data_IF_941936242643
#
_entry.id   IF_941936242643
#
_cell.length_a   1.000
_cell.length_b   1.000
_cell.length_c   1.000
_cell.angle_alpha   90.00
_cell.angle_beta   90.00
_cell.angle_gamma   90.00
#
_symmetry.space_group_name_H-M   'P 1'
#
loop_
_entity.id
_entity.type
_entity.pdbx_description
1 polymer ?
#
# COMPACT_ATOMS: atom_id res chain seq x y z
N UNK A 1 11.87 -14.85 4.21
CA UNK A 1 10.91 -13.86 3.67
C UNK A 1 11.50 -13.03 3.40
N UNK A 2 12.13 -12.14 2.36
CA UNK A 2 12.63 -10.98 2.11
C UNK A 2 11.77 -9.93 2.66
N UNK A 3 11.79 -8.70 3.05
CA UNK A 3 11.00 -7.74 3.53
C UNK A 3 10.84 -6.69 2.24
N UNK A 4 9.79 -6.73 2.16
CA UNK A 4 9.04 -5.88 1.00
C UNK A 4 9.76 -4.28 1.01
N UNK A 5 10.41 -4.55 -0.57
CA UNK A 5 10.91 -3.21 -0.57
C UNK A 5 9.80 -1.74 -0.33
N UNK A 6 10.55 -0.51 -0.27
CA UNK A 6 9.17 0.69 -0.15
C UNK A 6 8.30 0.87 -1.43
N UNK A 7 8.85 0.46 -2.39
CA UNK A 7 7.87 0.60 -3.68
C UNK A 7 6.92 -1.01 -4.19
N UNK A 8 7.77 -1.80 -3.86
CA UNK A 8 6.09 -3.15 -2.90
C UNK A 8 5.48 -3.03 -1.91
N UNK A 9 5.75 -2.25 -0.85
CA UNK A 9 4.59 -1.65 0.28
C UNK A 9 3.63 -1.12 -0.32
N UNK A 10 4.04 -0.44 -0.89
CA UNK A 10 1.85 0.47 -1.87
C UNK A 10 1.39 -0.28 -2.03
N UNK A 11 1.54 -1.01 -3.02
CA UNK A 11 0.57 -2.05 -3.90
C UNK A 11 0.09 -3.13 -2.76
N UNK A 12 0.93 -3.56 -1.74
CA UNK A 12 0.44 -4.62 -1.29
C UNK A 12 -0.48 -3.90 -0.11
N UNK A 13 -0.11 -2.98 0.86
CA UNK A 13 -0.67 -2.18 1.52
C UNK A 13 -2.33 -1.91 1.20
N UNK A 14 -2.17 -1.20 -0.65
CA UNK A 14 -3.31 -1.32 -1.17
C UNK A 14 -4.40 -2.37 -1.39
N UNK A 15 -3.61 -3.61 -1.73
CA UNK A 15 -4.45 -4.50 -1.69
C UNK A 15 -5.02 -5.14 -0.43
N UNK A 16 -4.06 -4.98 0.93
CA UNK A 16 -5.07 -5.55 2.30
C UNK A 16 -5.84 -4.32 2.27
N UNK A 17 -6.23 -2.68 2.29
CA UNK A 17 -7.20 -2.01 2.04
C UNK A 17 -8.21 -1.96 0.93
N UNK A 18 -7.93 -1.98 -0.02
CA UNK A 18 -8.95 -2.41 -1.55
C UNK A 18 -9.81 -4.14 -1.55
N UNK A 19 -9.00 -4.65 -1.01
CA UNK A 19 -9.60 -6.13 -1.06
C UNK A 19 -9.44 -6.98 -2.01
N UNK A 20 -10.26 -7.65 -2.61
CA UNK A 20 -10.07 -8.05 -4.08
C UNK A 20 -9.96 -7.21 -5.00
N UNK A 21 -9.89 -6.42 -5.22
CA UNK A 21 -8.98 -5.46 -6.11
C UNK A 21 -8.49 -4.37 -5.79
N UNK A 22 -7.49 -3.47 -6.36
CA UNK A 22 -6.94 -1.85 -5.79
C UNK A 22 -7.86 -1.29 -6.72
N UNK A 23 -7.89 -0.03 -5.91
CA UNK A 23 -8.49 0.95 -6.26
C UNK A 23 -8.06 1.88 -5.87
N UNK A 24 -7.98 3.41 -6.77
CA UNK A 24 -7.18 4.04 -6.89
C UNK A 24 -7.40 5.04 -5.67
N UNK A 25 -8.53 4.77 -4.60
CA UNK A 25 -8.50 5.73 -3.50
C UNK A 25 -7.78 4.98 -2.24
N UNK A 26 -7.52 3.00 -2.46
CA UNK A 26 -6.78 2.28 -1.67
C UNK A 26 -5.72 3.27 -1.93
N UNK A 27 -5.00 2.96 -3.07
CA UNK A 27 -3.74 3.02 -3.54
C UNK A 27 -3.56 4.64 -2.75
N UNK A 28 -4.15 5.86 -2.67
CA UNK A 28 -4.26 6.97 -2.36
C UNK A 28 -3.63 6.78 -0.63
N UNK A 29 -4.79 6.09 -0.12
CA UNK A 29 -3.98 5.55 1.42
C UNK A 29 -2.96 5.02 1.68
N UNK A 30 -2.60 3.96 0.89
CA UNK A 30 -2.13 3.61 1.26
C UNK A 30 0.11 4.55 0.70
N UNK A 31 -0.50 5.29 0.16
CA UNK A 31 0.99 6.16 -0.41
C UNK A 31 0.51 7.10 1.07
N UNK A 32 -0.15 7.86 1.39
CA UNK A 32 -0.32 8.65 2.47
C UNK A 32 0.04 7.83 4.07
N UNK A 33 -0.47 6.64 4.36
CA UNK A 33 0.08 5.77 5.13
C UNK A 33 1.18 5.46 5.31
N UNK A 34 2.14 4.87 4.36
CA UNK A 34 3.69 5.28 4.16
C UNK A 34 4.16 6.54 4.48
N UNK A 35 4.00 7.45 3.90
CA UNK A 35 4.25 8.48 4.20
C UNK A 35 4.43 8.91 5.18
N UNK A 36 3.39 9.15 6.11
CA UNK A 36 3.09 9.22 7.34
C UNK A 36 4.09 8.72 8.64
N UNK A 37 4.45 7.18 8.17
CA UNK A 37 4.74 6.31 9.14
C UNK A 37 6.57 6.36 8.81
N UNK A 38 7.22 7.46 8.54
CA UNK A 38 8.26 7.38 8.15
C UNK A 38 9.20 8.22 9.29
#
# INVERSE_FOLDING_TARGET
MNPLSMEERIPALARLLGGSQITETALANAKEMLANAA
#
